data_IF_053416044599
#
_entry.id   IF_053416044599
#
_cell.length_a   1.000
_cell.length_b   1.000
_cell.length_c   1.000
_cell.angle_alpha   90.00
_cell.angle_beta   90.00
_cell.angle_gamma   90.00
#
_symmetry.space_group_name_H-M   'P 1'
#
loop_
_entity.id
_entity.type
_entity.pdbx_description
1 polymer ?
#
# COMPACT_ATOMS: atom_id res chain seq x y z
N UNK A 1 -24.55 35.91 9.29
CA UNK A 1 -23.67 35.05 10.21
C UNK A 1 -24.24 33.86 9.12
N UNK A 2 -22.77 33.29 8.90
CA UNK A 2 -22.83 31.85 8.09
C UNK A 2 -21.61 31.18 8.57
N UNK A 3 -21.70 30.00 9.35
CA UNK A 3 -21.10 29.38 9.86
C UNK A 3 -20.34 28.34 8.73
N UNK A 4 -18.96 28.03 8.70
CA UNK A 4 -17.78 27.02 8.33
C UNK A 4 -17.81 25.82 8.83
N UNK A 5 -17.90 24.79 8.51
CA UNK A 5 -17.73 23.43 8.91
C UNK A 5 -16.33 23.12 9.22
N UNK A 6 -15.49 22.83 10.37
CA UNK A 6 -14.19 22.28 10.50
C UNK A 6 -14.38 20.81 9.76
N UNK A 7 -13.44 20.82 9.13
CA UNK A 7 -12.65 19.36 8.36
C UNK A 7 -12.28 18.92 9.25
N UNK A 8 -13.13 17.41 9.01
CA UNK A 8 -12.59 16.07 10.08
C UNK A 8 -11.46 15.78 10.33
N UNK A 9 -11.41 15.43 11.41
CA UNK A 9 -10.07 14.61 12.03
C UNK A 9 -9.72 13.20 10.91
N UNK A 10 -8.45 13.48 10.78
CA UNK A 10 -7.57 12.51 9.84
C UNK A 10 -6.54 11.57 11.06
N UNK A 11 -6.96 10.23 11.66
CA UNK A 11 -6.16 10.03 12.54
C UNK A 11 -4.79 9.84 11.42
N UNK A 12 -4.20 10.38 12.43
CA UNK A 12 -2.37 10.47 12.18
C UNK A 12 -1.92 9.33 12.59
N UNK A 13 -1.05 8.27 11.18
CA UNK A 13 -0.94 6.73 11.56
C UNK A 13 0.64 7.14 12.33
N UNK A 14 1.10 6.73 13.38
CA UNK A 14 2.05 6.55 13.99
C UNK A 14 3.41 6.20 12.81
N UNK A 15 4.56 7.37 13.20
CA UNK A 15 5.62 6.61 11.83
C UNK A 15 6.40 5.11 12.74
N UNK A 16 6.20 4.92 11.40
CA UNK A 16 7.21 3.00 12.84
C UNK A 16 8.33 3.40 12.72
N UNK A 17 8.76 3.08 14.40
CA UNK A 17 10.38 3.22 14.69
C UNK A 17 11.04 2.55 14.16
N UNK A 18 11.93 3.43 13.59
CA UNK A 18 13.47 3.33 13.05
C UNK A 18 14.60 4.02 12.93
N UNK A 19 15.01 4.25 14.35
CA UNK A 19 15.68 5.07 15.31
C UNK A 19 17.13 5.09 14.36
N UNK A 20 17.58 6.59 13.95
CA UNK A 20 19.00 6.83 13.57
C UNK A 20 19.18 8.64 12.83
N UNK A 21 19.87 9.02 13.23
CA UNK A 21 20.56 10.80 12.77
C UNK A 21 21.00 10.32 10.98
N UNK A 22 20.75 10.83 10.09
CA UNK A 22 21.80 10.93 8.96
C UNK A 22 21.76 9.61 8.48
N UNK A 23 20.60 9.38 7.13
CA UNK A 23 21.60 8.80 6.01
C UNK A 23 20.44 9.69 4.97
N UNK A 24 21.09 10.47 3.83
CA UNK A 24 20.26 10.86 2.82
C UNK A 24 19.49 9.71 1.94
N UNK A 25 18.78 8.93 2.67
CA UNK A 25 17.91 7.57 2.04
C UNK A 25 17.20 8.72 0.97
N UNK A 26 17.73 8.07 -0.36
CA UNK A 26 17.38 8.30 -1.76
C UNK A 26 15.39 7.95 -1.89
N UNK A 27 15.49 9.36 -1.15
CA UNK A 27 13.97 10.16 -1.40
C UNK A 27 12.87 9.30 -2.72
N UNK A 28 13.20 8.17 -2.94
CA UNK A 28 12.27 7.59 -3.82
C UNK A 28 11.19 7.09 -3.30
N UNK A 29 10.12 8.18 -2.70
CA UNK A 29 8.66 8.03 -1.60
C UNK A 29 8.20 6.63 -2.71
N UNK A 30 8.51 5.68 -2.03
CA UNK A 30 7.90 4.44 -2.04
C UNK A 30 6.08 4.93 -2.22
N UNK A 31 5.69 4.07 -3.48
CA UNK A 31 4.49 4.21 -3.73
C UNK A 31 3.16 3.78 -3.36
N UNK A 32 3.17 2.85 -2.11
CA UNK A 32 2.44 2.56 -1.02
C UNK A 32 2.73 3.65 0.58
N UNK A 33 3.86 4.86 0.20
CA UNK A 33 3.34 5.88 1.24
C UNK A 33 2.95 6.70 0.83
N UNK A 34 2.90 7.08 -0.74
CA UNK A 34 1.78 8.12 -1.18
C UNK A 34 0.52 7.89 -1.48
N UNK A 35 -0.07 6.45 -1.24
CA UNK A 35 -1.32 5.94 -1.86
C UNK A 35 -1.42 4.65 -0.50
N UNK A 36 -1.99 5.22 0.80
CA UNK A 36 -1.54 3.86 1.81
C UNK A 36 -3.09 3.17 1.66
N UNK A 37 -2.68 1.88 1.96
CA UNK A 37 -4.42 1.07 1.64
C UNK A 37 -4.36 0.57 0.21
N UNK A 38 -4.32 1.28 -1.07
CA UNK A 38 -4.84 1.41 -2.41
C UNK A 38 -3.73 0.79 -2.94
N UNK A 39 -2.55 0.59 -2.53
CA UNK A 39 -1.20 0.07 -3.04
C UNK A 39 -0.34 -0.74 -2.12
N UNK A 40 -0.69 -2.13 -2.14
CA UNK A 40 -0.31 -3.55 -1.84
C UNK A 40 0.76 -4.15 -1.86
N UNK A 41 1.86 -4.86 -1.27
CA UNK A 41 2.49 -6.18 -1.48
C UNK A 41 1.51 -7.35 -1.72
N UNK A 42 1.38 -8.08 -2.84
CA UNK A 42 0.91 -9.21 -2.33
C UNK A 42 1.47 -10.17 -1.53
N UNK A 43 2.63 -10.71 -1.52
CA UNK A 43 3.33 -11.42 -0.30
C UNK A 43 2.98 -11.06 1.45
N UNK A 44 3.00 -9.56 1.69
CA UNK A 44 2.65 -9.04 2.89
C UNK A 44 1.25 -8.75 3.31
N UNK A 45 0.24 -8.38 2.15
CA UNK A 45 -0.77 -8.10 2.26
C UNK A 45 -2.12 -8.69 1.48
N UNK A 46 -2.03 -9.32 0.67
CA UNK A 46 -2.86 -10.42 -0.07
C UNK A 46 -3.12 -11.74 -0.13
N UNK A 47 -1.52 -12.25 0.19
CA UNK A 47 -1.42 -13.82 -0.26
C UNK A 47 -1.95 -14.14 1.70
N UNK A 48 -3.28 -15.47 1.16
CA UNK A 48 -4.42 -15.39 2.93
C UNK A 48 -4.98 -14.32 3.29
N UNK A 49 -4.89 -13.70 2.31
CA UNK A 49 -5.70 -12.06 3.07
C UNK A 49 -6.99 -11.88 2.38
N UNK A 50 -6.57 -11.81 0.64
CA UNK A 50 -7.52 -11.25 0.22
C UNK A 50 -7.38 -9.78 -0.47
N UNK A 51 -7.81 -9.19 -1.17
CA UNK A 51 -7.13 -8.01 -2.36
C UNK A 51 -7.95 -6.72 -1.10
N UNK A 52 -8.67 -6.64 -0.39
CA UNK A 52 -9.63 -5.74 0.33
C UNK A 52 -10.25 -4.82 -0.19
N UNK A 53 -9.21 -3.26 0.06
CA UNK A 53 -9.78 -2.45 -0.97
C UNK A 53 -8.82 -1.56 -2.18
N UNK A 54 -7.70 -2.94 -1.98
CA UNK A 54 -6.60 -2.40 -2.90
C UNK A 54 -6.78 -2.11 -4.18
N UNK A 55 -6.16 -1.16 -4.89
CA UNK A 55 -6.29 -1.19 -6.52
C UNK A 55 -5.32 -1.27 -7.22
N UNK A 56 -3.91 -1.30 -6.70
CA UNK A 56 -2.80 -1.50 -7.13
C UNK A 56 -2.16 -2.97 -6.36
N UNK A 57 -1.73 -4.03 -6.92
CA UNK A 57 -1.30 -5.23 -6.41
C UNK A 57 0.12 -5.36 -6.94
N UNK A 58 1.42 -5.41 -6.25
CA UNK A 58 2.59 -5.04 -6.46
C UNK A 58 3.06 -6.32 -6.18
N UNK A 59 3.89 -7.37 -7.28
CA UNK A 59 5.12 -8.60 -7.07
C UNK A 59 5.94 -8.39 -7.10
N UNK A 60 6.89 -8.09 -5.79
CA UNK A 60 8.19 -8.17 -5.50
C UNK A 60 8.62 -9.74 -5.26
N UNK A 61 9.51 -9.41 -6.12
CA UNK A 61 10.34 -11.08 -5.91
C UNK A 61 9.33 -12.26 -6.59
N UNK A 62 9.50 -13.65 -5.42
CA UNK A 62 8.17 -14.54 -5.92
C UNK A 62 7.23 -14.81 -4.94
N UNK A 63 6.27 -14.94 -5.21
CA UNK A 63 5.77 -15.41 -6.97
C UNK A 63 5.43 -14.66 -7.77
N UNK A 64 5.85 -14.67 -9.05
CA UNK A 64 5.19 -14.05 -9.89
C UNK A 64 3.61 -14.00 -10.51
N UNK A 65 2.95 -12.83 -10.67
CA UNK A 65 1.84 -13.17 -11.20
C UNK A 65 1.05 -14.59 -12.21
N UNK A 66 2.14 -15.65 -12.95
CA UNK A 66 1.51 -16.13 -13.99
C UNK A 66 1.86 -17.27 -13.22
N UNK A 67 2.29 -17.23 -11.80
CA UNK A 67 2.97 -18.48 -10.89
C UNK A 67 1.86 -18.50 -9.55
N UNK A 68 1.15 -17.62 -9.36
CA UNK A 68 -0.29 -17.54 -8.65
C UNK A 68 -1.58 -17.89 -9.18
N UNK A 69 -1.80 -18.98 -8.59
CA UNK A 69 -3.42 -19.49 -8.70
C UNK A 69 -3.95 -18.61 -7.65
N UNK A 70 -4.90 -17.18 -8.29
CA UNK A 70 -6.03 -16.18 -7.72
C UNK A 70 -6.35 -15.87 -8.88
N UNK A 71 -7.68 -16.09 -9.23
CA UNK A 71 -8.82 -15.80 -9.87
C UNK A 71 -8.83 -14.46 -10.77
N UNK A 72 -8.87 -13.77 -9.50
CA UNK A 72 -8.40 -11.95 -10.25
C UNK A 72 -7.15 -12.33 -10.64
N UNK A 73 -5.70 -12.97 -10.70
CA UNK A 73 -4.61 -12.51 -10.77
C UNK A 73 -4.43 -13.16 -12.73
N UNK A 74 -5.82 -13.96 -12.77
CA UNK A 74 -5.69 -14.73 -14.04
C UNK A 74 -6.45 -13.95 -15.08
N UNK A 75 -7.21 -13.19 -14.32
CA UNK A 75 -8.48 -11.79 -14.96
C UNK A 75 -7.69 -10.92 -15.76
N UNK A 76 -6.64 -10.42 -14.55
CA UNK A 76 -6.37 -9.02 -14.84
C UNK A 76 -5.31 -9.23 -15.46
N UNK A 77 -3.71 -10.25 -15.38
CA UNK A 77 -2.69 -10.55 -16.19
C UNK A 77 -2.97 -11.10 -17.75
N UNK A 78 -3.78 -11.61 -18.06
CA UNK A 78 -3.88 -12.34 -19.20
C UNK A 78 -3.79 -11.18 -20.53
#
# INVERSE_FOLDING_TARGET
>A
MLATPMLSNVPTGEPHRGSGPGTLRDYREHIDVLWPGDVVSYKAHVRGKGLGSARIVYFHGVPKPPAVDESWVTEYWN
#
